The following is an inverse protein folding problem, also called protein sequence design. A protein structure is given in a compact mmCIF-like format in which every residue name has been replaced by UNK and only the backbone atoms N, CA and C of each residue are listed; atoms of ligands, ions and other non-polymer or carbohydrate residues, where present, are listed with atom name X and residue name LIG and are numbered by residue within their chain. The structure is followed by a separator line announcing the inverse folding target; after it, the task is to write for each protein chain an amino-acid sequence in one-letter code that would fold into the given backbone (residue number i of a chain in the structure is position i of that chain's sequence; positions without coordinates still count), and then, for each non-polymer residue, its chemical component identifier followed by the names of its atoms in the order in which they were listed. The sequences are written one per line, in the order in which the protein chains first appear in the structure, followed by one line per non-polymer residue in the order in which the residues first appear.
data_IF_185276051417
#
_entry.id   IF_185276051417
#
_cell.length_a   1.000
_cell.length_b   1.000
_cell.length_c   1.000
_cell.angle_alpha   90.00
_cell.angle_beta   90.00
_cell.angle_gamma   90.00
#
_symmetry.space_group_name_H-M   'P 1'
#
loop_
_entity.id
_entity.type
_entity.pdbx_description
1 polymer ?
#
# COMPACT_ATOMS: atom_id res chain seq x y z
N UNK A 1 -13.38 6.65 6.19
CA UNK A 1 -12.11 6.40 6.60
C UNK A 1 -11.60 6.16 4.67
N UNK A 2 -10.35 6.40 4.27
CA UNK A 2 -10.09 6.13 3.30
C UNK A 2 -8.84 5.40 3.00
N UNK A 3 -8.70 4.20 2.01
CA UNK A 3 -8.80 3.19 2.16
C UNK A 3 -7.19 3.12 2.20
N UNK A 4 -6.31 4.39 1.20
CA UNK A 4 -4.75 4.77 1.58
C UNK A 4 -4.46 4.98 2.77
N UNK A 5 -5.24 5.90 3.86
CA UNK A 5 -4.81 5.79 5.21
C UNK A 5 -4.94 4.46 5.72
N UNK A 6 -5.92 4.00 5.56
CA UNK A 6 -5.81 2.76 6.41
C UNK A 6 -4.53 1.41 6.04
N UNK A 7 -3.59 1.41 4.79
CA UNK A 7 -2.78 0.57 4.63
C UNK A 7 -1.39 1.19 5.00
N UNK A 8 -1.30 2.80 4.45
CA UNK A 8 -0.25 3.44 5.29
C UNK A 8 -0.46 2.83 6.74
N UNK A 9 -1.14 3.66 7.54
CA UNK A 9 -1.02 3.10 9.28
C UNK A 9 -0.85 1.68 8.92
N UNK A 10 -1.26 0.58 8.80
CA UNK A 10 -0.97 -0.86 8.44
C UNK A 10 0.27 -0.62 8.18
N UNK A 11 0.88 -0.45 6.90
CA UNK A 11 2.36 -0.64 6.88
C UNK A 11 3.42 0.00 8.07
N UNK A 12 3.03 1.12 8.61
CA UNK A 12 3.60 1.70 9.55
C UNK A 12 3.42 0.72 11.10
N UNK A 13 2.30 0.69 11.13
CA UNK A 13 2.21 -0.17 12.36
C UNK A 13 3.45 -2.08 12.40
N UNK A 14 3.61 -1.99 11.15
CA UNK A 14 4.52 -3.31 11.30
C UNK A 14 5.87 -2.97 11.06
N UNK A 15 6.32 -1.86 11.20
CA UNK A 15 7.47 -0.79 10.78
C UNK A 15 8.02 -1.10 9.67
N UNK A 16 7.73 -1.31 8.48
CA UNK A 16 7.85 -1.48 7.09
C UNK A 16 7.92 -0.53 6.11
N UNK A 17 9.01 -0.27 5.50
CA UNK A 17 8.92 0.96 4.76
C UNK A 17 8.11 0.85 3.01
N UNK A 18 7.98 2.40 2.20
CA UNK A 18 7.17 1.88 1.51
C UNK A 18 7.76 0.91 0.28
N UNK A 19 8.93 0.43 -0.24
CA UNK A 19 10.02 0.11 -0.76
C UNK A 19 9.98 -1.02 -0.39
N UNK A 20 9.82 -1.59 0.73
CA UNK A 20 9.43 -3.48 1.39
C UNK A 20 8.15 -3.89 1.01
N UNK A 21 7.46 -2.71 1.08
CA UNK A 21 5.85 -3.41 0.74
C UNK A 21 5.08 -3.14 -0.43
N UNK A 22 5.69 -2.23 -1.67
CA UNK A 22 5.85 -2.47 -2.91
C UNK A 22 6.30 -3.34 -3.16
N UNK A 23 7.59 -4.01 -2.67
CA UNK A 23 8.14 -4.96 -3.62
C UNK A 23 7.61 -6.62 -3.06
N UNK A 24 6.96 -6.55 -1.99
CA UNK A 24 5.88 -7.96 -1.14
C UNK A 24 4.89 -8.17 -1.88
N UNK A 25 3.85 -6.63 -2.51
CA UNK A 25 2.75 -6.24 -3.47
C UNK A 25 3.41 -6.59 -5.20
N UNK A 26 4.75 -6.50 -4.98
CA UNK A 26 4.48 -6.62 -6.91
C UNK A 26 4.48 -5.35 -7.36
N UNK A 27 3.95 -4.15 -6.70
CA UNK A 27 3.41 -2.82 -7.36
C UNK A 27 5.30 -1.80 -7.00
N UNK A 28 4.93 -0.67 -7.91
CA UNK A 28 6.00 -0.11 -8.09
C UNK A 28 5.84 0.89 -6.75
N UNK A 29 6.70 1.41 -6.15
CA UNK A 29 6.92 2.13 -5.06
C UNK A 29 5.91 3.52 -5.54
N UNK A 30 6.42 4.68 -6.24
CA UNK A 30 5.22 5.21 -6.62
C UNK A 30 3.89 5.44 -6.47
N UNK A 31 3.17 4.07 -7.28
CA UNK A 31 1.63 3.62 -7.39
C UNK A 31 1.67 3.22 -5.70
N UNK A 32 2.05 2.19 -4.84
CA UNK A 32 1.96 2.33 -3.26
C UNK A 32 2.04 3.82 -2.59
N UNK A 33 2.50 5.05 -2.95
CA UNK A 33 2.64 5.88 -2.61
C UNK A 33 1.41 7.13 -2.86
N UNK A 34 0.71 6.94 -4.48
CA UNK A 34 -0.37 7.42 -4.76
C UNK A 34 -1.87 6.68 -4.26
N UNK A 35 -1.26 5.57 -3.74
CA UNK A 35 -2.66 4.88 -3.06
C UNK A 35 -2.55 5.11 -1.69
N UNK A 36 -1.56 5.50 -0.74
CA UNK A 36 -1.54 5.91 0.97
C UNK A 36 -1.92 7.53 0.49
N UNK A 37 -1.86 8.17 -0.57
CA UNK A 37 -1.90 9.99 -0.54
C UNK A 37 -3.42 9.86 -1.27
N UNK A 38 -4.18 8.50 -1.63
CA UNK A 38 -5.66 9.00 -1.84
C UNK A 38 -5.77 9.26 -3.39
N UNK A 39 -4.55 9.09 -3.79
CA UNK A 39 -5.01 9.99 -5.47
C UNK A 39 -5.33 9.39 -6.26
N UNK A 40 -4.65 7.71 -6.00
CA UNK A 40 -5.69 6.34 -6.85
C UNK A 40 -6.25 5.47 -5.95
N UNK A 41 -7.31 4.87 -6.36
CA UNK A 41 -7.82 3.68 -6.16
C UNK A 41 -6.69 2.32 -6.03
N UNK A 42 -6.56 1.30 -5.16
CA UNK A 42 -6.27 0.38 -5.60
C UNK A 42 -6.66 -0.85 -6.09
N UNK A 43 -6.40 -1.26 -6.76
CA UNK A 43 -6.55 -2.56 -7.18
C UNK A 43 -7.11 -3.75 -6.23
N UNK A 44 -8.18 -4.88 -6.70
CA UNK A 44 -8.10 -5.76 -5.48
C UNK A 44 -7.07 -6.65 -5.52
N UNK A 45 -6.63 -6.56 -6.83
CA UNK A 45 -5.42 -7.48 -6.91
C UNK A 45 -4.08 -6.79 -5.86
N UNK A 46 -3.71 -5.72 -5.84
CA UNK A 46 -2.89 -4.92 -5.29
C UNK A 46 -3.60 -5.14 -3.81
N UNK A 47 -4.64 -4.99 -3.41
CA UNK A 47 -5.13 -5.54 -2.31
C UNK A 47 -4.72 -6.95 -1.17
N UNK A 48 -5.19 -7.48 -2.41
CA UNK A 48 -4.31 -9.45 -2.02
C UNK A 48 -3.49 -9.58 -1.65
N UNK A 49 -2.29 -9.01 -2.48
CA UNK A 49 -0.90 -8.82 -2.44
C UNK A 49 -0.25 -8.20 -0.83
N UNK A 50 -0.92 -7.00 -0.92
CA UNK A 50 -0.39 -6.36 0.77
C UNK A 50 -1.09 -7.29 2.11
N UNK A 51 -2.05 -8.04 1.49
CA UNK A 51 -2.39 -9.05 2.64
C UNK A 51 -2.54 -10.29 2.70
N UNK A 52 -1.38 -10.71 2.38
CA UNK A 52 -0.56 -11.81 1.65
C UNK A 52 0.44 -12.08 2.38
#
# INVERSE_FOLDING_TARGET
MALGQQIQAWRVSKGLSVEVLAAASHSQTHQLEEIEAEEIDPSASTLEALAA
#
